data_IF_082539351801
#
_entry.id   IF_082539351801
#
_cell.length_a   1.000
_cell.length_b   1.000
_cell.length_c   1.000
_cell.angle_alpha   90.00
_cell.angle_beta   90.00
_cell.angle_gamma   90.00
#
_symmetry.space_group_name_H-M   'P 1'
#
loop_
_entity.id
_entity.type
_entity.pdbx_description
1 polymer ?
#
# COMPACT_ATOMS: atom_id res chain seq x y z
N UNK A 1 6.43 62.48 -16.85
CA UNK A 1 6.96 61.57 -16.38
C UNK A 1 6.38 60.63 -15.34
N UNK A 2 6.32 61.45 -14.12
CA UNK A 2 5.54 60.15 -13.15
C UNK A 2 4.25 59.90 -13.37
N UNK A 3 2.98 60.53 -14.25
CA UNK A 3 1.83 59.81 -15.04
C UNK A 3 2.30 58.62 -15.51
N UNK A 4 3.48 58.26 -16.20
CA UNK A 4 3.25 57.26 -17.07
C UNK A 4 4.08 55.73 -15.73
N UNK A 5 5.17 56.17 -14.99
CA UNK A 5 5.37 55.37 -13.94
C UNK A 5 4.05 54.96 -12.80
N UNK A 6 3.34 55.93 -12.25
CA UNK A 6 2.06 55.53 -12.24
C UNK A 6 1.21 54.23 -12.89
N UNK A 7 1.11 54.46 -14.44
CA UNK A 7 0.30 53.64 -15.52
C UNK A 7 0.93 51.82 -15.18
N UNK A 8 2.49 52.18 -15.25
CA UNK A 8 3.01 51.13 -15.19
C UNK A 8 3.28 50.37 -13.67
N UNK A 9 3.31 51.02 -12.61
CA UNK A 9 2.53 50.44 -11.36
C UNK A 9 1.54 49.87 -11.04
N UNK A 10 0.33 50.29 -11.64
CA UNK A 10 -0.99 50.24 -11.66
C UNK A 10 -1.24 48.80 -12.48
N UNK A 11 -0.51 48.67 -13.22
CA UNK A 11 -0.51 47.72 -14.70
C UNK A 11 -0.05 46.63 -14.31
N UNK A 12 1.09 46.26 -13.16
CA UNK A 12 1.97 45.39 -12.12
C UNK A 12 1.06 44.95 -11.11
N UNK A 13 0.25 45.55 -10.92
CA UNK A 13 -0.52 45.62 -9.32
C UNK A 13 -1.04 44.94 -10.09
N UNK A 14 -2.37 44.79 -11.22
CA UNK A 14 -3.24 44.27 -11.63
C UNK A 14 -3.14 43.07 -12.26
N UNK A 15 -1.77 43.02 -12.82
CA UNK A 15 -1.18 41.34 -13.22
C UNK A 15 -0.36 40.60 -12.00
N UNK A 16 -0.92 41.17 -10.62
CA UNK A 16 -0.30 40.38 -9.58
C UNK A 16 -1.79 39.87 -8.96
N UNK A 17 -2.56 40.66 -9.12
CA UNK A 17 -3.84 40.13 -8.55
C UNK A 17 -4.64 39.15 -9.70
N UNK A 18 -3.73 37.88 -9.92
CA UNK A 18 -3.42 36.86 -10.54
C UNK A 18 -4.15 35.83 -9.82
N UNK A 19 -5.68 35.85 -9.88
CA UNK A 19 -6.59 34.87 -9.19
C UNK A 19 -6.01 34.06 -8.48
N UNK A 20 -5.99 33.64 -7.60
CA UNK A 20 -5.33 33.15 -6.74
C UNK A 20 -6.53 31.69 -6.89
N UNK A 21 -6.47 31.21 -8.16
CA UNK A 21 -7.23 29.82 -8.26
C UNK A 21 -7.28 28.98 -7.06
N UNK A 22 -8.76 29.32 -6.02
CA UNK A 22 -8.84 28.49 -5.25
C UNK A 22 -8.57 27.36 -5.80
N UNK A 23 -8.05 26.07 -5.68
CA UNK A 23 -7.94 24.82 -5.79
C UNK A 23 -9.76 24.06 -6.01
N UNK A 24 -10.20 24.72 -4.69
CA UNK A 24 -11.94 24.57 -4.99
C UNK A 24 -12.17 25.09 -5.51
N UNK A 25 -12.26 26.57 -6.05
CA UNK A 25 -12.71 27.31 -7.75
C UNK A 25 -12.61 26.38 -8.71
N UNK A 26 -11.45 25.68 -9.17
CA UNK A 26 -11.23 24.82 -10.23
C UNK A 26 -12.00 23.32 -10.61
N UNK A 27 -12.52 23.01 -8.90
CA UNK A 27 -12.95 22.17 -8.86
C UNK A 27 -14.61 22.22 -9.41
N UNK A 28 -15.07 23.35 -8.32
CA UNK A 28 -16.37 23.89 -8.87
C UNK A 28 -16.61 24.37 -10.81
N UNK A 29 -15.52 24.70 -11.37
CA UNK A 29 -15.89 24.69 -12.68
C UNK A 29 -15.22 24.23 -13.60
N UNK A 30 -14.59 23.06 -13.01
CA UNK A 30 -14.63 21.84 -13.75
C UNK A 30 -15.72 20.94 -14.21
N UNK A 31 -17.35 21.21 -13.87
CA UNK A 31 -18.55 20.71 -14.23
C UNK A 31 -18.69 19.41 -13.40
N UNK A 32 -19.61 18.78 -14.14
CA UNK A 32 -20.36 17.38 -13.30
C UNK A 32 -19.17 16.76 -13.77
N UNK A 33 -18.59 16.30 -14.61
CA UNK A 33 -17.92 15.44 -15.13
C UNK A 33 -16.53 15.81 -14.34
N UNK A 34 -15.34 16.79 -14.32
CA UNK A 34 -14.48 17.08 -13.33
C UNK A 34 -14.84 16.73 -12.37
N UNK A 35 -15.95 16.65 -11.43
CA UNK A 35 -16.60 16.69 -9.76
C UNK A 35 -16.47 15.39 -10.06
N UNK A 36 -16.83 14.23 -10.65
CA UNK A 36 -17.40 13.52 -10.55
C UNK A 36 -15.95 12.33 -10.45
N UNK A 37 -14.90 12.62 -11.54
CA UNK A 37 -13.51 11.93 -11.96
C UNK A 37 -12.86 12.47 -10.59
N UNK A 38 -12.62 13.49 -10.00
CA UNK A 38 -11.86 14.05 -8.55
C UNK A 38 -12.25 13.04 -7.58
N UNK A 39 -13.48 13.03 -7.28
CA UNK A 39 -14.21 12.22 -6.19
C UNK A 39 -13.95 10.67 -6.25
N UNK A 40 -13.80 10.18 -7.94
CA UNK A 40 -13.09 8.93 -7.77
C UNK A 40 -11.97 8.50 -7.38
N UNK A 41 -10.99 9.58 -7.81
CA UNK A 41 -9.74 9.76 -7.68
C UNK A 41 -9.32 9.71 -6.08
N UNK A 42 -9.90 10.33 -5.56
CA UNK A 42 -10.43 10.68 -3.97
C UNK A 42 -10.60 9.47 -3.03
N UNK A 43 -11.56 8.83 -3.48
CA UNK A 43 -11.85 7.31 -3.07
C UNK A 43 -11.05 6.58 -3.27
N UNK A 44 -10.34 6.56 -4.40
CA UNK A 44 -9.20 5.57 -4.66
C UNK A 44 -8.29 6.00 -3.52
N UNK A 45 -7.52 7.16 -3.29
CA UNK A 45 -6.29 7.26 -2.39
C UNK A 45 -6.86 6.87 -0.95
N UNK A 46 -8.05 6.90 -0.41
CA UNK A 46 -8.45 6.93 0.68
C UNK A 46 -8.67 4.90 0.77
N UNK A 47 -8.73 4.16 -0.40
CA UNK A 47 -8.72 2.92 -0.53
C UNK A 47 -7.57 2.56 -0.06
N UNK A 48 -6.68 3.45 -0.97
CA UNK A 48 -5.00 2.85 -0.53
C UNK A 48 -4.31 3.06 0.27
N UNK A 49 -5.02 4.48 1.02
CA UNK A 49 -4.25 4.63 2.78
C UNK A 49 -4.59 3.39 3.30
N UNK A 50 -6.22 2.93 3.62
CA UNK A 50 -6.40 1.99 4.38
C UNK A 50 -5.80 0.92 3.88
N UNK A 51 -5.74 0.20 2.57
CA UNK A 51 -5.35 -0.75 2.23
C UNK A 51 -3.05 -0.90 3.21
N UNK A 52 -2.72 0.62 3.08
CA UNK A 52 -1.70 0.52 3.40
C UNK A 52 -1.15 0.54 4.67
N UNK A 53 -2.06 0.77 5.58
CA UNK A 53 -1.74 0.98 7.32
C UNK A 53 -2.90 -0.10 7.72
N UNK A 54 -3.44 -0.99 7.05
CA UNK A 54 -3.60 -2.51 7.31
C UNK A 54 -2.47 -3.41 7.32
N UNK A 55 -1.80 -3.47 5.98
CA UNK A 55 -0.21 -3.94 5.25
C UNK A 55 0.79 -3.81 6.65
N UNK A 56 0.87 -2.62 6.67
CA UNK A 56 1.53 -2.33 7.81
C UNK A 56 1.53 -2.78 8.86
N UNK A 57 0.63 -2.92 9.71
CA UNK A 57 0.22 -2.94 10.81
C UNK A 57 0.48 -5.31 11.07
N UNK A 58 -0.30 -5.48 9.34
CA UNK A 58 -0.12 -6.82 9.84
C UNK A 58 1.50 -7.67 9.69
N UNK A 59 2.33 -6.72 8.97
CA UNK A 59 3.68 -6.82 8.39
C UNK A 59 4.23 -7.01 9.67
N UNK A 60 4.37 -5.92 10.65
CA UNK A 60 4.73 -5.24 11.62
C UNK A 60 4.61 -6.54 12.86
N UNK A 61 3.35 -6.54 13.10
CA UNK A 61 3.01 -7.91 13.88
C UNK A 61 3.56 -9.59 13.41
N UNK A 62 3.65 -10.02 12.37
CA UNK A 62 4.34 -10.79 11.77
C UNK A 62 5.35 -10.90 12.30
N UNK A 63 6.55 -9.69 12.11
CA UNK A 63 8.23 -9.90 11.93
C UNK A 63 8.06 -10.05 13.71
N UNK A 64 7.34 -9.39 14.74
CA UNK A 64 7.76 -9.05 15.73
C UNK A 64 7.17 -11.15 16.75
N UNK A 65 8.47 -11.24 16.67
CA UNK A 65 8.52 -13.05 17.68
C UNK A 65 9.21 -12.58 18.81
N UNK A 66 8.82 -13.26 19.72
CA UNK A 66 9.57 -13.91 21.19
C UNK A 66 11.21 -14.11 20.83
N UNK A 67 12.16 -13.19 21.43
CA UNK A 67 13.34 -13.33 21.57
C UNK A 67 13.60 -14.85 21.72
N UNK A 68 12.98 -15.46 22.80
CA UNK A 68 13.38 -16.43 23.68
C UNK A 68 12.86 -17.78 22.95
N UNK A 69 11.85 -17.40 22.10
CA UNK A 69 11.16 -18.66 20.51
C UNK A 69 12.11 -19.38 20.07
N UNK A 70 12.91 -19.10 19.69
CA UNK A 70 14.17 -19.73 19.04
C UNK A 70 15.41 -20.89 20.29
N UNK A 71 15.11 -20.56 20.84
CA UNK A 71 16.32 -21.02 21.71
C UNK A 71 15.38 -22.22 22.54
N UNK A 72 13.82 -21.64 22.61
CA UNK A 72 13.10 -23.16 23.07
C UNK A 72 12.86 -24.32 21.98
N UNK A 73 12.44 -23.69 20.94
CA UNK A 73 12.36 -24.52 19.94
C UNK A 73 13.29 -25.65 19.47
N UNK A 74 14.75 -24.67 20.15
CA UNK A 74 15.83 -25.79 20.00
C UNK A 74 16.27 -27.12 20.92
N UNK A 75 15.82 -26.12 22.61
CA UNK A 75 15.51 -26.88 23.44
C UNK A 75 15.26 -28.28 23.42
N UNK A 76 13.97 -28.27 23.30
CA UNK A 76 13.00 -29.30 22.65
C UNK A 76 13.17 -30.02 22.05
N UNK A 77 13.82 -29.74 20.62
CA UNK A 77 14.29 -30.77 19.44
C UNK A 77 15.60 -31.48 19.83
N UNK A 78 16.42 -30.62 20.58
CA UNK A 78 17.41 -31.68 21.32
C UNK A 78 17.20 -32.34 22.25
N UNK A 79 16.28 -31.94 23.15
CA UNK A 79 15.51 -33.39 23.78
C UNK A 79 14.57 -34.16 23.47
N UNK A 80 14.71 -34.48 22.16
CA UNK A 80 13.65 -35.51 21.22
C UNK A 80 12.36 -34.78 21.84
N UNK A 81 11.99 -33.65 22.47
CA UNK A 81 10.58 -33.39 22.35
C UNK A 81 9.82 -32.66 21.40
N UNK A 82 9.59 -33.56 20.22
CA UNK A 82 8.87 -33.11 18.93
C UNK A 82 7.63 -32.47 18.85
N UNK A 83 6.73 -33.52 19.95
CA UNK A 83 5.28 -32.98 20.11
C UNK A 83 5.35 -31.60 21.09
N UNK A 84 6.25 -30.98 21.89
CA UNK A 84 6.39 -29.85 22.62
C UNK A 84 6.95 -29.12 21.66
N UNK A 85 7.86 -29.34 21.26
CA UNK A 85 8.55 -28.13 20.02
C UNK A 85 6.75 -27.56 18.84
N UNK A 86 6.05 -28.83 18.31
CA UNK A 86 5.17 -28.43 17.42
C UNK A 86 3.85 -27.83 18.41
N UNK A 87 3.77 -28.04 19.53
CA UNK A 87 2.59 -27.35 20.10
C UNK A 87 3.02 -25.86 20.55
N UNK A 88 4.49 -25.63 20.30
CA UNK A 88 4.86 -24.16 20.93
C UNK A 88 4.90 -23.40 19.81
N UNK A 89 5.02 -24.01 18.26
CA UNK A 89 4.98 -23.53 17.42
C UNK A 89 3.11 -23.09 17.13
N UNK A 90 2.56 -23.83 17.09
CA UNK A 90 1.27 -23.97 17.16
C UNK A 90 0.60 -22.61 17.78
N UNK A 91 1.08 -22.53 19.22
CA UNK A 91 0.73 -21.61 19.96
C UNK A 91 1.27 -19.95 19.37
N UNK A 92 2.00 -19.93 19.37
CA UNK A 92 2.55 -19.11 18.36
C UNK A 92 1.91 -17.81 17.19
N UNK A 93 1.44 -18.95 16.26
CA UNK A 93 0.72 -18.76 15.25
C UNK A 93 1.58 -17.72 14.65
N UNK A 94 2.39 -17.47 14.54
CA UNK A 94 3.25 -16.46 13.78
C UNK A 94 3.97 -17.29 12.39
N UNK A 95 3.83 -16.60 11.15
CA UNK A 95 4.19 -16.97 9.77
C UNK A 95 5.49 -18.01 10.08
N UNK A 96 6.70 -17.31 10.82
CA UNK A 96 8.11 -17.89 10.81
C UNK A 96 7.22 -19.39 12.12
N UNK A 97 6.67 -19.46 12.67
CA UNK A 97 6.37 -20.72 13.76
C UNK A 97 5.87 -21.50 13.17
N UNK A 98 4.86 -21.37 11.99
CA UNK A 98 4.43 -22.06 11.12
C UNK A 98 4.86 -22.50 10.17
N UNK A 99 6.40 -22.00 9.49
CA UNK A 99 7.25 -22.39 8.45
C UNK A 99 8.13 -23.70 9.57
N UNK A 100 8.62 -23.04 10.79
CA UNK A 100 9.34 -24.05 11.95
C UNK A 100 8.67 -25.66 12.12
N UNK A 101 7.21 -25.29 12.09
CA UNK A 101 6.35 -26.43 12.84
C UNK A 101 6.41 -27.26 11.22
N UNK A 102 6.48 -27.16 10.09
CA UNK A 102 6.21 -27.84 9.37
C UNK A 102 7.71 -28.47 8.83
N UNK A 103 8.81 -27.66 9.27
CA UNK A 103 9.99 -28.61 9.19
C UNK A 103 10.11 -29.58 10.36
N UNK A 104 9.87 -29.27 11.46
CA UNK A 104 9.72 -30.31 12.73
C UNK A 104 8.77 -31.27 12.17
N UNK A 105 7.62 -31.57 11.86
CA UNK A 105 6.76 -32.32 11.16
C UNK A 105 7.64 -33.43 10.03
N UNK A 106 8.86 -33.25 9.57
CA UNK A 106 9.41 -33.56 9.24
C UNK A 106 10.86 -34.10 9.42
N UNK A 107 11.03 -34.12 10.43
CA UNK A 107 12.27 -34.51 11.29
C UNK A 107 12.26 -36.24 11.39
N UNK A 108 13.19 -36.76 11.05
CA UNK A 108 13.88 -38.41 10.30
C UNK A 108 13.69 -38.74 8.93
N UNK A 109 13.44 -37.35 8.04
CA UNK A 109 13.32 -37.31 6.52
C UNK A 109 14.80 -36.96 6.55
N UNK A 110 15.41 -37.61 5.52
CA UNK A 110 16.28 -36.37 4.18
C UNK A 110 16.45 -35.08 4.76
N UNK A 111 18.20 -34.43 5.09
CA UNK A 111 18.00 -32.94 5.11
C UNK A 111 16.87 -31.98 3.80
N UNK A 112 17.19 -32.40 3.13
CA UNK A 112 16.42 -32.11 1.72
C UNK A 112 14.86 -31.55 1.59
N UNK A 113 14.15 -32.82 2.24
CA UNK A 113 12.97 -32.88 1.91
C UNK A 113 12.05 -32.00 3.44
N UNK A 114 13.30 -31.68 4.54
CA UNK A 114 12.86 -30.66 5.61
C UNK A 114 12.92 -29.44 4.88
N UNK A 115 14.40 -29.41 4.20
CA UNK A 115 14.37 -27.81 4.14
C UNK A 115 13.07 -26.93 2.71
N UNK A 116 12.40 -28.49 1.93
CA UNK A 116 11.33 -28.22 0.99
C UNK A 116 10.40 -27.70 1.78
N UNK A 117 9.90 -28.79 2.89
CA UNK A 117 8.91 -28.25 3.37
C UNK A 117 8.63 -27.16 4.32
N UNK A 118 9.64 -26.21 4.95
CA UNK A 118 9.79 -25.48 5.09
C UNK A 118 9.92 -24.16 4.20
N UNK A 119 10.43 -24.51 3.22
CA UNK A 119 10.53 -23.25 1.42
C UNK A 119 9.22 -23.14 1.81
N UNK A 120 8.31 -24.52 1.09
CA UNK A 120 7.05 -24.23 0.72
C UNK A 120 6.25 -23.67 1.57
N UNK A 121 6.05 -24.16 2.87
CA UNK A 121 5.23 -23.25 3.95
C UNK A 121 5.75 -21.52 3.92
N UNK A 122 7.00 -21.27 3.97
CA UNK A 122 7.35 -19.95 3.80
C UNK A 122 6.59 -19.11 2.35
N UNK A 123 6.61 -20.21 1.03
CA UNK A 123 5.99 -19.20 0.53
C UNK A 123 4.63 -19.21 0.23
N UNK A 124 4.19 -20.03 0.89
CA UNK A 124 2.77 -19.97 1.51
C UNK A 124 2.10 -18.77 2.51
N UNK A 125 3.24 -18.36 3.52
CA UNK A 125 2.95 -17.43 4.33
C UNK A 125 3.70 -16.11 3.66
N UNK A 126 3.89 -15.92 2.11
CA UNK A 126 4.25 -14.80 1.94
C UNK A 126 3.14 -14.56 1.33
N UNK A 127 2.47 -15.93 0.36
CA UNK A 127 1.38 -15.10 -0.25
C UNK A 127 0.16 -15.16 -0.24
N UNK A 128 0.26 -15.28 1.32
CA UNK A 128 -1.20 -15.02 2.85
C UNK A 128 -0.97 -13.54 2.74
N UNK A 129 0.59 -12.82 2.93
CA UNK A 129 1.10 -11.62 3.18
C UNK A 129 0.46 -10.59 1.86
N UNK A 130 0.82 -11.09 0.61
CA UNK A 130 0.86 -11.04 -1.09
C UNK A 130 -0.69 -10.47 -0.92
N UNK A 131 -1.38 -11.33 -0.43
CA UNK A 131 -3.10 -11.41 -1.34
C UNK A 131 -3.60 -9.84 -1.35
N UNK A 132 -3.42 -8.70 -0.44
CA UNK A 132 -4.04 -7.52 -1.18
C UNK A 132 -3.29 -6.50 -1.57
N UNK A 133 -1.99 -6.78 -1.91
CA UNK A 133 -1.09 -6.23 -2.69
C UNK A 133 -1.42 -6.17 -3.80
N UNK A 134 -1.55 -7.31 -4.44
CA UNK A 134 -2.62 -7.26 -6.13
C UNK A 134 -3.27 -6.23 -6.44
N UNK A 135 -4.20 -6.01 -5.23
CA UNK A 135 -5.22 -5.13 -5.58
C UNK A 135 -4.72 -3.48 -5.85
N UNK A 136 -3.60 -2.89 -5.03
CA UNK A 136 -2.29 -2.26 -4.83
C UNK A 136 -2.07 -1.79 -6.12
N UNK A 137 -1.52 -2.56 -6.86
CA UNK A 137 -1.15 -2.88 -8.24
C UNK A 137 -1.73 -2.40 -9.52
N UNK A 138 -2.82 -3.15 -9.02
CA UNK A 138 -4.17 -2.58 -10.15
C UNK A 138 -4.65 -1.53 -9.72
N UNK A 139 -4.62 -0.52 -8.72
CA UNK A 139 -5.08 0.69 -8.39
C UNK A 139 -3.69 2.36 -9.41
N UNK A 140 -2.54 1.29 -8.71
CA UNK A 140 -1.68 2.20 -9.37
C UNK A 140 -1.44 1.97 -10.95
N UNK A 141 -1.82 1.43 -11.30
CA UNK A 141 -1.76 1.13 -12.56
C UNK A 141 -3.22 1.70 -13.51
N UNK A 142 -4.40 1.67 -13.03
CA UNK A 142 -5.38 2.08 -13.03
C UNK A 142 -5.33 4.00 -13.26
N UNK A 143 -5.03 4.64 -11.95
CA UNK A 143 -5.00 5.73 -11.44
C UNK A 143 -4.32 6.78 -12.29
N UNK A 144 -3.32 6.21 -13.26
CA UNK A 144 -3.30 7.26 -14.62
C UNK A 144 -3.86 7.19 -15.19
N UNK A 145 -4.72 6.06 -16.12
CA UNK A 145 -5.43 6.30 -16.92
C UNK A 145 -6.62 6.66 -17.02
N UNK A 146 -7.43 6.89 -15.43
CA UNK A 146 -8.63 7.74 -15.05
C UNK A 146 -7.89 9.14 -15.00
N UNK A 147 -6.70 9.50 -14.70
CA UNK A 147 -5.97 10.89 -14.91
C UNK A 147 -6.46 11.95 -16.13
N UNK A 148 -5.55 10.71 -17.17
CA UNK A 148 -5.57 11.40 -18.58
C UNK A 148 -6.95 11.30 -19.29
N UNK A 149 -8.33 10.32 -18.69
CA UNK A 149 -9.40 10.44 -18.83
C UNK A 149 -9.59 11.86 -18.83
N UNK A 150 -9.61 12.56 -17.50
CA UNK A 150 -9.94 13.51 -17.39
C UNK A 150 -9.61 14.74 -17.74
N UNK A 151 -8.21 14.55 -18.23
CA UNK A 151 -7.52 15.94 -18.76
C UNK A 151 -8.27 15.71 -20.17
N UNK A 152 -8.39 14.80 -21.16
CA UNK A 152 -9.05 14.69 -22.38
C UNK A 152 -10.86 15.34 -22.22
N UNK A 153 -11.49 14.61 -21.30
CA UNK A 153 -12.74 15.22 -20.94
C UNK A 153 -12.97 16.75 -20.11
N UNK A 154 -11.75 17.42 -19.81
CA UNK A 154 -11.74 18.67 -19.73
C UNK A 154 -11.34 19.03 -21.01
N UNK A 155 -10.51 19.36 -21.95
CA UNK A 155 -10.76 19.51 -22.88
C UNK A 155 -11.48 19.82 -24.22
N UNK A 156 -12.27 18.61 -23.82
CA UNK A 156 -13.71 18.16 -24.53
C UNK A 156 -14.75 19.63 -24.26
N UNK A 157 -15.01 19.46 -22.83
CA UNK A 157 -15.71 20.40 -22.34
C UNK A 157 -15.12 21.97 -22.53
N UNK A 158 -13.92 22.15 -22.20
CA UNK A 158 -13.76 23.72 -22.40
C UNK A 158 -13.66 24.29 -24.20
N UNK A 159 -13.46 23.04 -25.24
CA UNK A 159 -14.04 22.87 -26.53
C UNK A 159 -15.61 23.73 -26.28
N UNK A 160 -16.92 22.68 -25.92
CA UNK A 160 -17.78 23.67 -26.03
C UNK A 160 -18.26 24.60 -25.21
N UNK A 161 -17.29 24.96 -24.37
CA UNK A 161 -18.27 26.40 -23.53
C UNK A 161 -17.52 27.62 -24.52
N UNK A 162 -16.45 27.68 -25.67
CA UNK A 162 -16.34 28.79 -26.32
C UNK A 162 -17.81 28.75 -27.54
#
# INVERSE_FOLDING_TARGET
MLDTLSLVQQESVSLQTEKKLSILELIQDGGLGGQVIIGLLFFLLLMVFYIYFERRFAIRAALKYDANFMPQIRSYVVSGKIEGAQALCMKENKPVAQMIAKGISRIGRPLEDINTAIENAGRLEVYKLEKNVSILATISGAAPMIGFLGTVIGMILSIFEI
#
